data_IF_647744224853
#
_entry.id   IF_647744224853
#
_cell.length_a   1.000
_cell.length_b   1.000
_cell.length_c   1.000
_cell.angle_alpha   90.00
_cell.angle_beta   90.00
_cell.angle_gamma   90.00
#
_symmetry.space_group_name_H-M   'P 1'
#
loop_
_entity.id
_entity.type
_entity.pdbx_description
1 polymer ?
#
# COMPACT_ATOMS: atom_id res chain seq x y z
N UNK A 1 10.71 -18.36 15.17
CA UNK A 1 12.14 -18.82 15.36
C UNK A 1 12.87 -18.74 16.43
N UNK A 2 12.43 -17.79 17.47
CA UNK A 2 13.32 -17.40 18.96
C UNK A 2 13.06 -19.03 19.50
N UNK A 3 11.81 -19.52 19.49
CA UNK A 3 11.23 -20.67 20.49
C UNK A 3 11.95 -21.85 20.96
N UNK A 4 13.25 -22.18 19.99
CA UNK A 4 13.89 -23.43 19.88
C UNK A 4 14.79 -23.18 20.96
N UNK A 5 15.37 -21.67 21.70
CA UNK A 5 16.77 -21.24 22.31
C UNK A 5 16.61 -21.10 23.67
N UNK A 6 14.50 -20.83 24.45
CA UNK A 6 14.36 -20.98 25.62
C UNK A 6 14.78 -22.00 26.80
N UNK A 7 15.56 -23.17 26.68
CA UNK A 7 16.11 -23.95 27.72
C UNK A 7 17.40 -23.65 28.04
N UNK A 8 18.35 -22.98 26.98
CA UNK A 8 19.68 -22.11 26.96
C UNK A 8 20.16 -21.58 28.18
N UNK A 9 18.74 -19.98 28.25
CA UNK A 9 19.79 -18.91 29.01
C UNK A 9 19.31 -19.93 31.05
N UNK A 10 18.85 -20.42 30.86
CA UNK A 10 18.88 -21.20 33.00
C UNK A 10 19.76 -22.01 32.63
N UNK A 11 20.51 -22.70 31.70
CA UNK A 11 21.86 -23.22 31.96
C UNK A 11 23.12 -22.47 32.07
N UNK A 12 23.08 -20.73 31.75
CA UNK A 12 24.04 -20.53 31.64
C UNK A 12 23.97 -19.88 33.02
N UNK A 13 23.24 -19.71 33.73
CA UNK A 13 22.46 -19.37 35.39
C UNK A 13 23.28 -20.50 35.99
N UNK A 14 23.44 -21.53 35.75
CA UNK A 14 24.21 -22.93 36.51
C UNK A 14 25.05 -23.08 36.71
N UNK A 15 25.96 -22.28 35.60
CA UNK A 15 27.54 -22.57 35.49
C UNK A 15 27.94 -23.81 34.83
N UNK A 16 28.89 -24.14 34.25
CA UNK A 16 29.67 -25.07 33.83
C UNK A 16 30.36 -25.85 34.47
N UNK A 17 30.00 -27.02 34.41
CA UNK A 17 30.82 -28.73 35.18
C UNK A 17 31.81 -29.22 34.42
N UNK A 18 31.86 -28.69 33.29
CA UNK A 18 32.98 -29.44 32.41
C UNK A 18 33.70 -28.07 31.38
N UNK A 19 34.89 -28.40 31.10
CA UNK A 19 35.73 -27.62 29.75
C UNK A 19 35.03 -27.26 28.52
N UNK A 20 34.53 -28.42 28.01
CA UNK A 20 33.75 -28.50 26.91
C UNK A 20 32.53 -28.06 26.94
N UNK A 21 31.93 -27.96 28.13
CA UNK A 21 30.67 -26.77 28.19
C UNK A 21 31.09 -25.68 28.21
N UNK A 22 32.19 -25.01 28.86
CA UNK A 22 32.55 -23.81 29.20
C UNK A 22 33.00 -23.11 27.39
N UNK A 23 33.49 -23.86 26.65
CA UNK A 23 33.82 -23.26 25.64
C UNK A 23 32.72 -23.38 24.15
N UNK A 24 31.67 -23.83 24.91
CA UNK A 24 30.23 -24.21 24.23
C UNK A 24 29.05 -22.78 24.43
N UNK A 25 29.09 -22.59 25.84
CA UNK A 25 28.73 -21.52 26.85
C UNK A 25 29.24 -19.90 26.05
N UNK A 26 30.59 -19.98 25.69
CA UNK A 26 31.34 -18.68 25.45
C UNK A 26 31.33 -18.24 24.01
N UNK A 27 30.71 -19.62 23.07
CA UNK A 27 30.82 -19.46 21.94
C UNK A 27 29.12 -19.08 21.71
N UNK A 28 28.12 -19.71 22.41
CA UNK A 28 26.74 -19.56 21.92
C UNK A 28 26.93 -17.71 22.56
N UNK A 29 27.44 -17.35 23.61
CA UNK A 29 27.42 -15.78 24.20
C UNK A 29 27.67 -14.89 22.91
N UNK A 30 29.15 -15.43 22.29
CA UNK A 30 29.53 -14.23 21.19
C UNK A 30 28.18 -14.56 20.04
N UNK A 31 28.18 -15.67 19.83
CA UNK A 31 26.85 -15.73 18.75
C UNK A 31 25.78 -15.13 18.65
N UNK A 32 25.15 -14.81 20.06
CA UNK A 32 23.99 -14.13 20.50
C UNK A 32 24.55 -12.67 20.62
N UNK A 33 25.60 -12.45 21.02
CA UNK A 33 26.08 -11.00 20.80
C UNK A 33 25.66 -10.03 19.57
N UNK A 34 26.53 -11.17 18.82
CA UNK A 34 26.33 -10.80 17.38
C UNK A 34 25.21 -10.25 16.62
N UNK A 35 24.11 -11.45 16.90
CA UNK A 35 22.87 -11.70 16.63
C UNK A 35 22.03 -10.14 17.35
N UNK A 36 22.20 -10.12 18.44
CA UNK A 36 21.68 -8.92 18.82
C UNK A 36 22.30 -7.30 18.68
N UNK A 37 23.78 -7.39 18.11
CA UNK A 37 24.58 -6.42 17.09
C UNK A 37 23.60 -6.16 16.06
N UNK A 38 23.70 -7.25 15.21
CA UNK A 38 22.87 -7.37 13.98
C UNK A 38 21.56 -7.02 14.05
N UNK A 39 20.66 -6.72 14.87
CA UNK A 39 19.46 -6.71 14.76
C UNK A 39 19.39 -5.13 15.39
N UNK A 40 20.24 -4.87 16.62
CA UNK A 40 20.68 -3.17 16.52
C UNK A 40 20.98 -2.52 15.20
N UNK A 41 21.71 -2.84 14.30
CA UNK A 41 21.90 -2.08 13.10
C UNK A 41 20.63 -2.20 12.23
N UNK A 42 20.16 -3.82 11.75
CA UNK A 42 18.69 -3.40 11.07
C UNK A 42 17.48 -2.99 12.01
N UNK A 43 17.24 -2.69 12.99
CA UNK A 43 16.04 -1.97 14.11
C UNK A 43 16.54 -0.29 13.46
N UNK A 44 17.71 0.00 13.88
CA UNK A 44 18.34 1.48 13.13
C UNK A 44 18.05 1.88 11.92
N UNK A 45 18.19 1.03 10.81
CA UNK A 45 18.13 1.37 9.57
C UNK A 45 16.52 1.42 9.12
N UNK A 46 15.94 0.20 9.42
CA UNK A 46 14.32 0.35 9.62
C UNK A 46 13.73 1.77 10.37
N UNK A 47 13.90 2.17 11.41
CA UNK A 47 13.67 3.17 11.94
C UNK A 47 13.84 4.39 11.02
N UNK A 48 14.83 4.75 10.42
CA UNK A 48 15.37 5.76 9.64
C UNK A 48 14.80 5.74 8.51
N UNK A 49 14.36 4.23 7.77
CA UNK A 49 13.81 4.04 6.79
C UNK A 49 12.23 4.45 6.91
N UNK A 50 11.68 4.03 7.79
CA UNK A 50 10.53 4.14 8.13
C UNK A 50 10.13 5.79 8.72
N UNK A 51 10.95 6.61 9.05
CA UNK A 51 10.67 7.86 9.48
C UNK A 51 10.62 8.39 8.14
N UNK A 52 12.01 8.58 7.03
CA UNK A 52 12.34 9.33 5.78
C UNK A 52 10.65 8.59 5.02
N UNK A 53 10.37 7.62 5.31
CA UNK A 53 8.89 7.33 4.02
C UNK A 53 7.92 7.94 4.78
N UNK A 54 7.59 8.45 6.02
CA UNK A 54 6.63 8.61 6.40
C UNK A 54 6.15 10.02 5.63
N UNK A 55 7.84 10.77 5.80
CA UNK A 55 7.92 12.16 5.10
C UNK A 55 7.68 12.30 3.81
N UNK A 56 7.79 11.23 2.94
CA UNK A 56 7.98 11.53 1.25
C UNK A 56 5.96 11.71 0.92
N UNK A 57 6.31 12.48 0.67
CA UNK A 57 4.96 12.88 -0.10
C UNK A 57 4.94 13.34 -1.51
N UNK A 58 5.97 13.77 -2.43
CA UNK A 58 6.18 13.84 -3.48
C UNK A 58 7.19 13.83 -4.24
N UNK A 59 7.54 13.12 -5.07
CA UNK A 59 8.35 12.33 -5.94
C UNK A 59 9.04 13.55 -7.23
N UNK A 60 10.09 14.31 -6.87
CA UNK A 60 10.51 14.74 -7.97
C UNK A 60 11.63 13.89 -9.14
N UNK A 61 11.25 13.72 -10.62
CA UNK A 61 11.29 13.05 -11.40
C UNK A 61 12.93 13.06 -11.54
N UNK A 62 13.53 14.53 -11.76
CA UNK A 62 14.55 14.30 -12.27
C UNK A 62 15.40 13.88 -11.19
N UNK A 63 15.37 13.65 -9.94
CA UNK A 63 15.63 12.36 -8.99
C UNK A 63 15.98 11.07 -8.90
N UNK A 64 14.31 11.08 -9.63
CA UNK A 64 13.88 9.47 -9.45
C UNK A 64 14.27 8.68 -10.86
N UNK A 65 13.83 9.61 -11.89
CA UNK A 65 13.78 8.74 -13.31
C UNK A 65 14.44 9.33 -14.29
N UNK A 66 15.63 9.91 -14.41
CA UNK A 66 16.18 10.91 -15.11
C UNK A 66 16.44 10.79 -16.72
N UNK A 67 16.06 9.04 -17.20
CA UNK A 67 16.14 8.52 -18.13
C UNK A 67 14.47 9.14 -19.10
N UNK A 68 13.78 8.67 -18.02
CA UNK A 68 12.07 9.28 -18.75
C UNK A 68 11.74 11.03 -19.02
N UNK A 69 12.55 11.42 -18.21
CA UNK A 69 12.95 12.93 -18.67
C UNK A 69 13.07 13.38 -20.06
N UNK A 70 14.43 12.40 -20.57
CA UNK A 70 15.34 12.54 -21.64
C UNK A 70 14.60 12.28 -22.76
N UNK A 71 13.83 11.33 -22.47
CA UNK A 71 12.80 10.21 -23.71
C UNK A 71 11.57 10.56 -23.93
N UNK A 72 11.25 11.35 -22.64
CA UNK A 72 9.55 12.22 -23.32
C UNK A 72 9.60 13.52 -23.25
N UNK A 73 9.59 14.11 -24.55
CA UNK A 73 9.45 15.84 -24.59
C UNK A 73 7.81 16.07 -24.22
N UNK A 74 8.25 17.13 -23.45
CA UNK A 74 6.72 17.35 -22.92
C UNK A 74 5.88 16.90 -22.01
N UNK A 75 6.98 15.85 -21.41
CA UNK A 75 6.00 15.55 -20.22
C UNK A 75 6.02 15.93 -19.27
N UNK A 76 5.00 16.84 -18.66
CA UNK A 76 5.04 17.47 -17.24
C UNK A 76 4.41 16.18 -16.04
N UNK A 77 4.69 15.61 -15.21
CA UNK A 77 4.74 14.62 -14.70
C UNK A 77 4.96 15.25 -13.11
N UNK A 78 3.31 14.80 -12.17
CA UNK A 78 3.64 15.18 -11.28
C UNK A 78 3.37 13.93 -10.28
N UNK A 79 4.43 13.61 -9.75
CA UNK A 79 4.01 11.84 -8.57
C UNK A 79 3.30 12.20 -7.38
N UNK A 80 2.37 11.98 -7.08
CA UNK A 80 2.11 12.31 -5.51
C UNK A 80 1.59 11.02 -4.81
N UNK A 81 2.17 10.75 -3.76
CA UNK A 81 2.51 9.62 -3.06
C UNK A 81 0.76 9.62 -2.14
N UNK A 82 0.20 8.49 -2.27
CA UNK A 82 -0.81 8.56 -1.34
C UNK A 82 -0.94 7.71 -0.04
N UNK A 83 -1.38 7.97 0.64
CA UNK A 83 -1.03 8.11 2.16
C UNK A 83 -1.81 6.76 2.65
N UNK A 84 -1.59 5.34 2.09
CA UNK A 84 -2.40 4.26 2.59
C UNK A 84 -1.29 3.02 2.58
N UNK A 85 -1.68 1.92 2.78
CA UNK A 85 -0.77 0.87 3.11
C UNK A 85 0.47 0.26 1.93
N UNK A 86 -0.24 0.85 1.09
CA UNK A 86 0.36 0.12 -0.39
C UNK A 86 1.13 1.70 -1.13
N UNK A 87 0.67 2.71 -0.68
CA UNK A 87 1.17 3.97 -0.81
C UNK A 87 1.46 4.14 -2.81
N UNK A 88 0.22 4.03 -2.93
CA UNK A 88 0.25 3.86 -4.29
C UNK A 88 0.28 5.47 -5.52
N UNK A 89 1.28 5.48 -6.22
CA UNK A 89 1.81 6.96 -7.16
C UNK A 89 0.78 7.27 -7.94
N UNK A 90 -0.19 8.55 -7.06
CA UNK A 90 -1.09 9.63 -8.56
C UNK A 90 0.31 9.66 -9.47
N UNK A 91 0.15 9.94 -10.80
CA UNK A 91 0.97 10.25 -11.54
C UNK A 91 -0.25 10.70 -12.73
N UNK A 92 0.17 12.05 -13.11
CA UNK A 92 -0.69 13.21 -13.89
C UNK A 92 0.67 13.47 -14.73
N UNK A 93 0.07 12.97 -16.09
CA UNK A 93 0.39 12.90 -17.50
C UNK A 93 -0.13 14.41 -18.08
N UNK A 94 0.44 15.54 -18.61
CA UNK A 94 0.33 16.00 -19.25
C UNK A 94 0.72 16.02 -21.25
N UNK A 95 -0.45 16.06 -21.48
CA UNK A 95 -0.02 15.41 -23.31
C UNK A 95 0.39 16.99 -23.98
N UNK A 96 0.72 16.43 -25.11
CA UNK A 96 0.94 17.74 -26.27
C UNK A 96 -0.36 18.01 -26.53
N UNK A 97 -1.42 17.60 -26.49
CA UNK A 97 -2.86 17.97 -26.99
C UNK A 97 -3.56 19.33 -25.56
N UNK A 98 -2.66 19.19 -24.91
CA UNK A 98 -2.67 20.36 -23.41
C UNK A 98 -3.81 19.07 -22.39
N UNK A 99 -4.20 18.58 -22.45
CA UNK A 99 -5.13 17.14 -21.46
C UNK A 99 -4.35 17.01 -20.84
N UNK A 100 -4.76 16.80 -19.08
CA UNK A 100 -4.40 15.82 -18.28
C UNK A 100 -4.28 14.64 -18.13
N UNK A 101 -4.35 13.31 -17.93
CA UNK A 101 -4.03 12.28 -17.88
C UNK A 101 -3.74 11.58 -16.18
N UNK A 102 -4.46 11.27 -15.62
CA UNK A 102 -3.86 11.14 -14.50
C UNK A 102 -4.40 9.88 -14.05
N UNK A 103 -3.21 8.98 -14.02
CA UNK A 103 -3.07 7.62 -13.41
C UNK A 103 -2.72 7.25 -11.55
N UNK A 104 -2.99 6.31 -11.42
CA UNK A 104 -2.54 5.56 -9.98
C UNK A 104 -1.87 4.25 -10.16
N UNK A 105 -0.72 4.65 -9.91
CA UNK A 105 0.92 3.18 -10.06
C UNK A 105 0.57 2.79 -8.68
N UNK A 106 -0.01 1.53 -8.94
CA UNK A 106 -0.09 0.64 -7.90
C UNK A 106 1.18 -0.32 -8.15
N UNK A 107 1.79 -0.62 -7.00
CA UNK A 107 3.19 -1.62 -6.92
C UNK A 107 2.25 -2.75 -5.76
N UNK A 108 3.01 -3.97 -6.08
CA UNK A 108 2.99 -5.18 -5.06
C UNK A 108 1.73 -5.95 -5.77
N UNK A 109 0.72 -5.51 -6.58
CA UNK A 109 -0.04 -6.04 -6.76
C UNK A 109 -0.42 -6.25 -8.65
N UNK A 110 -1.16 -7.49 -8.26
CA UNK A 110 -1.26 -8.00 -9.86
C UNK A 110 -2.32 -7.26 -10.79
N UNK A 111 -2.54 -6.38 -11.43
CA UNK A 111 -3.86 -5.81 -11.95
C UNK A 111 -4.30 -6.34 -13.24
N UNK A 112 -3.64 -7.77 -13.69
CA UNK A 112 -4.79 -8.82 -14.77
C UNK A 112 -6.08 -9.08 -14.55
N UNK A 113 -6.57 -9.28 -13.50
CA UNK A 113 -7.58 -9.53 -12.87
C UNK A 113 -8.48 -8.55 -12.77
N UNK A 114 -7.99 -7.22 -12.42
CA UNK A 114 -8.80 -5.94 -12.52
C UNK A 114 -8.94 -5.76 -14.01
N UNK A 115 -8.11 -5.65 -14.76
CA UNK A 115 -8.08 -5.48 -16.22
C UNK A 115 -9.76 -6.29 -17.18
N UNK A 116 -9.36 -7.87 -16.45
CA UNK A 116 -10.61 -8.41 -17.00
C UNK A 116 -11.73 -8.56 -16.04
N UNK A 117 -12.01 -7.87 -15.26
CA UNK A 117 -13.35 -7.77 -14.47
C UNK A 117 -13.49 -6.37 -15.50
N UNK A 118 -12.53 -5.40 -15.56
CA UNK A 118 -13.22 -4.59 -16.62
C UNK A 118 -13.68 -4.65 -18.04
N UNK A 119 -12.73 -5.74 -18.76
CA UNK A 119 -13.29 -5.99 -19.60
C UNK A 119 -14.89 -6.77 -19.52
N UNK A 120 -15.20 -7.93 -18.82
CA UNK A 120 -16.28 -8.25 -18.30
C UNK A 120 -17.66 -7.16 -18.53
N UNK A 121 -17.28 -5.92 -17.37
CA UNK A 121 -18.40 -4.82 -17.11
C UNK A 121 -18.47 -4.14 -18.44
N UNK A 122 -17.30 -4.02 -19.48
CA UNK A 122 -18.08 -3.59 -20.80
C UNK A 122 -18.95 -4.74 -21.77
N UNK A 123 -18.94 -5.75 -21.43
CA UNK A 123 -19.28 -6.84 -22.20
C UNK A 123 -20.86 -6.62 -21.49
N UNK A 124 -21.11 -6.81 -20.01
CA UNK A 124 -22.32 -6.45 -19.34
C UNK A 124 -22.92 -5.39 -19.83
N UNK A 125 -22.32 -3.71 -19.69
CA UNK A 125 -22.80 -2.66 -20.53
C UNK A 125 -23.31 -2.89 -21.50
N UNK A 126 -22.71 -3.78 -22.89
CA UNK A 126 -23.66 -4.00 -24.14
C UNK A 126 -24.60 -4.70 -24.20
N UNK A 127 -24.57 -5.52 -23.24
CA UNK A 127 -25.88 -6.80 -22.84
C UNK A 127 -27.37 -5.80 -22.50
N UNK A 128 -26.50 -4.53 -21.46
CA UNK A 128 -27.79 -3.98 -20.76
C UNK A 128 -28.50 -3.11 -21.84
N UNK A 129 -27.56 -2.72 -22.73
CA UNK A 129 -27.91 -1.79 -23.77
C UNK A 129 -28.82 -2.42 -25.24
N UNK A 130 -28.63 -3.93 -24.84
CA UNK A 130 -29.35 -4.45 -25.75
C UNK A 130 -30.98 -4.57 -25.64
N UNK A 131 -31.48 -4.42 -24.32
CA UNK A 131 -32.93 -4.86 -23.94
C UNK A 131 -32.88 -3.59 -23.90
N UNK A 132 -34.15 -3.26 -24.24
CA UNK A 132 -34.95 -2.10 -24.43
C UNK A 132 -35.47 -1.55 -22.60
N UNK A 133 -35.92 -2.35 -22.04
CA UNK A 133 -36.13 -1.83 -20.36
C UNK A 133 -35.26 -1.39 -19.67
N UNK A 134 -33.94 -2.05 -19.98
CA UNK A 134 -32.29 -1.89 -19.27
C UNK A 134 -31.97 -0.42 -19.76
N UNK A 135 -32.05 -0.29 -20.97
CA UNK A 135 -31.44 1.06 -22.33
C UNK A 135 -32.19 2.03 -22.01
N UNK A 136 -33.46 1.82 -21.37
CA UNK A 136 -34.03 3.63 -20.97
C UNK A 136 -34.14 3.64 -19.82
N UNK A 137 -33.62 2.83 -18.80
CA UNK A 137 -33.30 2.95 -17.49
C UNK A 137 -31.68 3.26 -17.45
N UNK A 138 -30.67 3.74 -18.31
CA UNK A 138 -29.65 3.60 -18.65
C UNK A 138 -28.30 3.11 -17.73
N UNK A 139 -28.95 1.96 -17.17
CA UNK A 139 -27.91 1.30 -16.79
C UNK A 139 -26.48 0.65 -17.13
N UNK A 140 -25.35 1.65 -16.83
CA UNK A 140 -24.35 1.52 -17.52
C UNK A 140 -23.44 1.43 -16.09
N UNK A 141 -22.04 0.76 -16.59
CA UNK A 141 -21.04 0.33 -15.28
C UNK A 141 -20.06 1.07 -15.83
N UNK A 142 -19.87 1.82 -14.97
CA UNK A 142 -19.18 2.97 -15.01
C UNK A 142 -17.50 2.14 -15.12
N UNK A 143 -16.74 2.14 -16.00
CA UNK A 143 -15.61 1.85 -16.48
C UNK A 143 -13.95 2.72 -16.41
N UNK A 144 -13.29 1.79 -15.49
CA UNK A 144 -11.79 2.68 -15.59
C UNK A 144 -10.83 1.97 -16.41
N UNK A 145 -10.08 2.49 -17.52
CA UNK A 145 -8.59 1.95 -17.53
C UNK A 145 -8.02 1.03 -16.92
N UNK A 146 -7.31 0.03 -17.18
CA UNK A 146 -6.25 -1.12 -16.46
C UNK A 146 -5.46 -1.12 -17.06
N UNK A 147 -4.21 -1.19 -16.86
CA UNK A 147 -3.00 -0.88 -17.69
C UNK A 147 -1.71 -1.85 -16.93
N UNK A 148 -1.46 -3.33 -16.58
CA UNK A 148 -1.00 -4.10 -16.16
C UNK A 148 0.15 -4.15 -17.37
N UNK A 149 1.09 -3.23 -15.97
CA UNK A 149 2.82 -3.34 -16.57
C UNK A 149 4.18 -4.44 -16.42
N UNK A 150 3.60 -5.23 -15.43
CA UNK A 150 4.30 -6.38 -14.97
C UNK A 150 3.40 -6.57 -14.10
N UNK A 151 4.10 -8.48 -13.61
CA UNK A 151 3.43 -9.38 -12.55
C UNK A 151 2.59 -8.54 -11.37
N UNK A 152 3.63 -7.66 -10.84
CA UNK A 152 3.71 -7.11 -9.20
C UNK A 152 3.09 -5.25 -9.86
N UNK A 153 2.89 -5.21 -10.60
CA UNK A 153 2.76 -3.20 -10.75
C UNK A 153 1.89 -3.44 -12.11
N UNK A 154 0.77 -2.38 -11.95
CA UNK A 154 0.26 -1.01 -12.82
C UNK A 154 -0.25 -0.20 -12.71
N UNK A 155 -0.78 0.48 -14.04
CA UNK A 155 -1.79 1.80 -13.73
C UNK A 155 -2.61 1.16 -13.90
N UNK A 156 -3.93 2.27 -12.86
CA UNK A 156 -5.08 2.35 -13.19
C UNK A 156 -5.34 4.30 -13.29
N UNK A 157 -6.49 4.30 -14.30
CA UNK A 157 -6.95 5.45 -14.26
C UNK A 157 -7.83 6.02 -13.68
N UNK A 158 -7.18 7.34 -12.93
CA UNK A 158 -8.00 8.31 -11.95
C UNK A 158 -9.44 8.45 -12.92
N UNK A 159 -10.35 8.14 -11.54
CA UNK A 159 -11.33 8.48 -11.65
C UNK A 159 -11.82 9.87 -11.10
N UNK A 160 -12.01 10.69 -11.80
CA UNK A 160 -12.34 11.98 -11.11
C UNK A 160 -13.69 12.05 -10.56
N UNK A 161 -13.87 13.05 -9.89
CA UNK A 161 -15.04 13.90 -9.56
C UNK A 161 -15.84 12.20 -8.56
N UNK A 162 -14.90 11.40 -7.87
CA UNK A 162 -15.41 10.54 -7.35
C UNK A 162 -14.69 10.71 -5.79
N UNK A 163 -15.91 10.27 -4.87
CA UNK A 163 -14.74 10.20 -3.45
C UNK A 163 -15.75 8.29 -2.83
N UNK A 164 -14.90 7.75 -1.74
CA UNK A 164 -14.69 6.81 -1.95
C UNK A 164 -16.13 6.62 -0.63
N UNK A 165 -16.98 5.77 0.21
CA UNK A 165 -18.04 5.97 0.54
C UNK A 165 -17.42 6.27 1.88
N UNK A 166 -16.68 5.62 2.64
CA UNK A 166 -15.53 5.77 3.66
C UNK A 166 -15.62 7.08 3.73
N UNK A 167 -14.65 7.79 2.85
CA UNK A 167 -14.63 9.06 3.05
C UNK A 167 -15.82 10.11 3.43
N UNK A 168 -16.31 10.02 2.38
CA UNK A 168 -18.02 10.69 2.84
C UNK A 168 -18.46 10.27 3.98
N UNK A 169 -18.72 9.53 4.57
CA UNK A 169 -19.06 8.65 5.52
C UNK A 169 -18.19 9.50 6.91
N UNK A 170 -16.99 9.65 6.65
CA UNK A 170 -16.00 10.08 7.73
C UNK A 170 -16.31 11.77 7.72
N UNK A 171 -16.20 12.39 6.98
CA UNK A 171 -16.30 13.82 6.53
C UNK A 171 -18.00 14.07 7.14
N UNK A 172 -19.03 13.63 6.91
CA UNK A 172 -20.07 14.05 7.43
C UNK A 172 -19.87 13.83 8.98
N UNK A 173 -19.76 12.51 9.40
CA UNK A 173 -20.20 12.05 10.96
C UNK A 173 -18.73 12.31 11.86
N UNK A 174 -17.70 13.30 11.21
CA UNK A 174 -17.32 14.14 11.95
C UNK A 174 -17.68 15.75 12.65
N UNK A 175 -18.83 15.65 11.78
CA UNK A 175 -19.76 17.21 12.09
C UNK A 175 -20.96 16.06 13.30
N UNK A 176 -20.93 15.34 13.99
CA UNK A 176 -21.29 14.34 14.56
C UNK A 176 -21.21 14.02 15.87
N UNK A 177 -21.82 14.20 16.68
CA UNK A 177 -20.69 13.86 18.41
C UNK A 177 -20.47 12.36 18.65
N UNK A 178 -18.86 11.96 19.54
CA UNK A 178 -18.64 10.77 19.24
C UNK A 178 -19.48 9.42 19.74
N UNK A 179 -20.04 8.61 18.77
CA UNK A 179 -20.31 7.52 18.67
C UNK A 179 -19.68 6.80 20.03
N UNK A 180 -18.36 6.51 19.59
CA UNK A 180 -17.29 5.58 20.26
C UNK A 180 -17.18 5.99 21.84
N UNK A 181 -18.17 7.23 22.81
CA UNK A 181 -17.85 7.53 24.26
C UNK A 181 -19.61 7.51 24.63
N UNK A 182 -20.42 7.02 23.18
CA UNK A 182 -21.37 6.32 24.10
C UNK A 182 -21.59 5.02 24.65
N UNK A 183 -22.16 4.94 25.94
CA UNK A 183 -22.53 3.45 26.57
C UNK A 183 -22.84 2.79 25.33
N UNK A 184 -22.87 1.33 25.51
CA UNK A 184 -23.06 -0.02 24.71
C UNK A 184 -24.61 0.35 24.47
N UNK A 185 -25.54 0.23 25.48
CA UNK A 185 -27.04 0.64 25.57
C UNK A 185 -27.34 1.91 24.78
N UNK A 186 -26.77 2.84 24.63
CA UNK A 186 -27.04 3.82 23.52
C UNK A 186 -26.69 3.82 22.05
N UNK A 187 -25.77 2.96 22.09
CA UNK A 187 -25.09 2.62 20.68
C UNK A 187 -26.49 1.63 20.18
N UNK A 188 -26.94 0.83 20.60
CA UNK A 188 -28.12 0.60 20.58
C UNK A 188 -29.51 1.07 20.32
N UNK A 189 -29.60 1.44 21.04
CA UNK A 189 -30.58 2.81 20.40
C UNK A 189 -30.62 3.56 19.10
N UNK A 190 -29.41 3.70 18.26
CA UNK A 190 -28.78 4.39 17.61
C UNK A 190 -28.92 3.47 16.01
N UNK A 191 -28.94 2.28 16.10
CA UNK A 191 -28.86 1.05 15.12
C UNK A 191 -30.52 1.33 15.19
#
# INVERSE_FOLDING_TARGET
>A
MIKILEPLPAAIERGSATIDERKFLDSYATVQNQLIQAWHLYYQLFTCIRTQLASITSLELEHVFPRLIINCQNLELAVLVITSKQRPRKISIKDSDGYEYVFLLKGYEDLRQDERVMQLFGLVSEFQLTNDETRRRNFTIQRYPVIPLALNNGLLSWVAQCNTMYALIKEHREKAPHYDRLPLLNKVKIF
#
